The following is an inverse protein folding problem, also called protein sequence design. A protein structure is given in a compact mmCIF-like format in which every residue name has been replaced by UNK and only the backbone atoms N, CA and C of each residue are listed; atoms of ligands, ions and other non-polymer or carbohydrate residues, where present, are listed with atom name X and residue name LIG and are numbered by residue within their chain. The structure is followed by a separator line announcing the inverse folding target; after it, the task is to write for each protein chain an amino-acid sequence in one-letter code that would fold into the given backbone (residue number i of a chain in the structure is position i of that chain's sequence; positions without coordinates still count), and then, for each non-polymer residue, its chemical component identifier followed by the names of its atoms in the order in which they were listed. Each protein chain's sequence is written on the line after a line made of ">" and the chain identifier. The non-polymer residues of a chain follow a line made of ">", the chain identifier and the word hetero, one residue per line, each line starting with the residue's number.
data_IF_782533938573
#
_entry.id   IF_782533938573
#
_cell.length_a   1.000
_cell.length_b   1.000
_cell.length_c   1.000
_cell.angle_alpha   90.00
_cell.angle_beta   90.00
_cell.angle_gamma   90.00
#
_symmetry.space_group_name_H-M   'P 1'
#
loop_
_entity.id
_entity.type
_entity.pdbx_description
1 polymer ?
#
# COMPACT_ATOMS: atom_id res chain seq x y z
N UNK A 1 13.56 5.27 -15.64
CA UNK A 1 12.86 5.36 -14.95
C UNK A 1 12.81 5.20 -13.07
N UNK A 2 12.44 5.79 -12.31
CA UNK A 2 12.86 5.34 -11.44
C UNK A 2 12.05 4.50 -10.08
N UNK A 3 12.24 3.52 -9.27
CA UNK A 3 11.39 2.45 -8.38
C UNK A 3 10.51 3.56 -7.73
N UNK A 4 9.29 3.75 -8.22
CA UNK A 4 8.66 4.89 -6.50
C UNK A 4 8.56 4.07 -5.41
N UNK A 5 8.94 3.11 -4.92
CA UNK A 5 9.54 2.52 -4.03
C UNK A 5 10.56 2.83 -3.47
N UNK A 6 11.62 3.17 -4.06
CA UNK A 6 13.06 3.95 -3.72
C UNK A 6 12.93 5.27 -3.32
N UNK A 7 11.94 5.52 -4.35
CA UNK A 7 12.03 6.77 -4.30
C UNK A 7 11.40 7.51 -3.17
N UNK A 8 10.15 6.79 -2.90
CA UNK A 8 9.15 7.15 -1.30
C UNK A 8 10.21 7.01 -0.24
N UNK A 9 11.29 5.38 -0.27
CA UNK A 9 11.90 5.55 0.94
C UNK A 9 13.14 6.10 0.80
N UNK A 10 13.22 7.00 -0.17
CA UNK A 10 14.85 7.65 0.22
C UNK A 10 14.50 8.73 0.78
N UNK A 11 13.29 9.68 0.00
CA UNK A 11 13.09 11.07 0.24
C UNK A 11 12.28 11.28 1.67
N UNK A 12 11.14 10.64 1.60
CA UNK A 12 9.97 10.79 2.76
C UNK A 12 10.62 9.29 3.78
N UNK A 13 11.13 8.58 3.62
CA UNK A 13 11.62 7.64 4.99
C UNK A 13 10.64 7.02 5.66
N UNK A 14 9.42 6.51 4.31
CA UNK A 14 8.62 5.64 4.95
C UNK A 14 8.82 4.05 4.79
N UNK A 15 8.86 3.17 5.65
CA UNK A 15 8.45 2.22 5.24
C UNK A 15 7.58 1.23 4.21
N UNK A 16 8.12 0.55 3.63
CA UNK A 16 7.69 -0.49 2.81
C UNK A 16 7.89 -1.78 2.63
N UNK A 17 7.07 -2.66 2.10
CA UNK A 17 7.41 -4.05 2.24
C UNK A 17 6.20 -5.06 1.24
N UNK A 18 6.49 -5.44 0.55
CA UNK A 18 5.84 -6.60 0.10
C UNK A 18 5.45 -7.57 0.80
N UNK A 19 3.69 -7.93 1.14
CA UNK A 19 2.84 -8.14 1.90
C UNK A 19 2.02 -9.47 1.28
N UNK A 20 2.02 -10.30 1.73
CA UNK A 20 0.22 -11.24 1.33
C UNK A 20 -0.74 -10.40 1.85
N UNK A 21 -1.62 -10.55 1.26
CA UNK A 21 -3.42 -9.92 1.98
C UNK A 21 -3.57 -10.74 3.05
N UNK A 22 -2.82 -12.13 2.95
CA UNK A 22 -2.74 -12.90 3.99
C UNK A 22 -2.50 -12.45 5.88
N UNK A 23 -1.22 -11.38 5.10
CA UNK A 23 -0.68 -10.52 6.51
C UNK A 23 -1.68 -9.28 6.85
N UNK A 24 -2.37 -8.74 5.98
CA UNK A 24 -2.85 -7.66 6.11
C UNK A 24 -4.09 -7.06 6.40
N UNK A 25 -5.02 -8.08 5.92
CA UNK A 25 -6.35 -8.78 6.26
C UNK A 25 -7.14 -9.81 7.04
N UNK A 26 -8.34 -9.93 7.62
CA UNK A 26 -8.62 -10.54 8.38
C UNK A 26 -8.97 -11.53 7.84
N UNK A 27 -9.62 -11.83 6.55
CA UNK A 27 -10.31 -12.16 5.70
C UNK A 27 -9.57 -13.27 5.12
N UNK A 28 -8.18 -12.89 4.92
CA UNK A 28 -6.82 -14.51 4.66
C UNK A 28 -7.10 -14.86 3.64
N UNK A 29 -7.66 -14.06 2.74
CA UNK A 29 -7.40 -14.29 0.91
C UNK A 29 -7.12 -13.00 0.30
N UNK A 30 -6.67 -13.01 -0.60
CA UNK A 30 -6.23 -12.06 -1.95
C UNK A 30 -4.64 -12.23 -2.06
N UNK A 31 -4.02 -11.57 -3.07
CA UNK A 31 -2.95 -11.08 -3.79
C UNK A 31 -2.21 -10.82 -2.97
N UNK A 32 -0.60 -10.39 -3.28
CA UNK A 32 -0.08 -9.81 -2.89
C UNK A 32 -0.12 -7.84 -3.02
N UNK A 33 0.34 -7.34 -2.12
CA UNK A 33 0.51 -5.45 -2.24
C UNK A 33 1.69 -5.05 -1.58
N UNK A 34 2.10 -4.07 -1.80
CA UNK A 34 3.37 -3.74 -1.64
C UNK A 34 2.94 -2.76 -0.36
N UNK A 35 3.40 -2.42 0.54
CA UNK A 35 2.02 -1.79 1.55
C UNK A 35 3.32 -0.92 2.65
N UNK A 36 3.00 0.43 2.57
CA UNK A 36 3.47 1.25 3.35
C UNK A 36 3.13 1.77 4.58
N UNK A 37 4.33 2.01 5.64
CA UNK A 37 3.25 2.09 6.77
C UNK A 37 4.34 3.71 7.40
N UNK A 38 3.71 4.67 7.05
CA UNK A 38 3.48 6.13 7.67
C UNK A 38 3.46 5.97 9.12
N UNK A 39 4.56 6.52 9.95
CA UNK A 39 4.63 6.70 11.16
C UNK A 39 3.44 7.68 12.10
N UNK A 40 3.61 8.67 10.99
CA UNK A 40 2.71 10.14 11.14
C UNK A 40 1.73 10.42 10.28
N UNK A 41 0.81 11.35 10.59
CA UNK A 41 0.32 12.04 9.66
C UNK A 41 0.87 12.88 9.06
N UNK A 42 1.71 13.66 9.12
CA UNK A 42 2.42 14.29 8.32
C UNK A 42 3.08 13.48 7.00
N UNK A 43 3.87 12.31 7.33
CA UNK A 43 4.52 11.17 5.75
C UNK A 43 3.23 10.67 5.61
N UNK A 44 1.96 10.22 6.17
CA UNK A 44 0.24 10.03 5.30
C UNK A 44 0.71 10.87 4.23
N UNK A 45 0.46 12.30 4.33
CA UNK A 45 0.18 12.99 3.77
C UNK A 45 1.08 13.23 2.37
N UNK A 46 2.83 13.24 2.77
CA UNK A 46 3.54 13.27 1.92
C UNK A 46 3.83 11.73 0.92
N UNK A 47 3.30 10.64 1.19
CA UNK A 47 3.05 9.58 0.76
C UNK A 47 2.07 9.86 0.16
N UNK A 48 1.03 10.52 0.17
CA UNK A 48 -0.30 10.25 -0.62
C UNK A 48 0.21 11.46 -1.73
N UNK A 49 0.55 12.54 -1.50
CA UNK A 49 1.13 13.67 -2.64
C UNK A 49 2.04 12.77 -3.64
N UNK A 50 3.06 12.13 -3.81
CA UNK A 50 3.51 11.80 -4.25
C UNK A 50 2.69 10.30 -4.77
N UNK A 51 2.27 9.70 -4.60
CA UNK A 51 1.52 8.55 -5.41
C UNK A 51 0.53 9.14 -6.37
N UNK A 52 -0.42 10.66 -5.86
CA UNK A 52 -1.19 11.01 -6.91
C UNK A 52 -0.12 11.75 -8.09
N UNK A 53 0.89 12.36 -7.53
CA UNK A 53 2.20 12.92 -8.76
C UNK A 53 2.32 11.95 -9.52
N UNK A 54 2.60 10.95 -9.30
CA UNK A 54 3.34 10.06 -10.26
C UNK A 54 2.40 8.51 -10.91
N UNK A 55 0.60 9.29 -10.58
CA UNK A 55 -0.33 8.41 -11.15
C UNK A 55 -0.23 7.26 -10.73
N UNK A 56 -0.33 7.08 -9.51
CA UNK A 56 -0.22 5.07 -8.80
C UNK A 56 -1.54 5.14 -7.75
N UNK A 57 -2.40 4.19 -8.26
CA UNK A 57 -3.58 3.80 -7.91
C UNK A 57 -3.13 3.39 -6.44
N UNK A 58 -3.94 3.69 -5.62
CA UNK A 58 -3.46 3.12 -3.95
C UNK A 58 -4.96 3.14 -3.44
N UNK A 59 -4.95 2.15 -2.21
CA UNK A 59 -6.24 2.00 -1.47
C UNK A 59 -5.43 2.07 0.05
N UNK A 60 -6.24 3.01 1.23
CA UNK A 60 -6.12 2.88 2.45
C UNK A 60 -6.64 1.82 3.26
N UNK A 61 -6.02 1.20 3.94
CA UNK A 61 -6.13 -0.01 4.63
C UNK A 61 -5.88 -0.24 5.94
N UNK A 62 -7.37 -0.29 6.77
CA UNK A 62 -7.57 -0.44 8.59
C UNK A 62 -6.38 -1.31 8.65
N UNK A 63 -7.08 -2.17 10.15
CA UNK A 63 -7.05 -3.37 9.91
C UNK A 63 -7.57 -4.83 9.13
N UNK A 64 -8.57 -4.01 8.03
CA UNK A 64 -8.65 -5.17 6.81
C UNK A 64 -9.85 -5.96 7.34
N UNK A 65 -10.78 -5.35 8.73
CA UNK A 65 -11.63 -5.98 8.84
C UNK A 65 -12.98 -6.38 8.18
N UNK A 66 -12.97 -5.47 6.90
CA UNK A 66 -14.31 -5.45 5.72
C UNK A 66 -13.76 -5.26 4.69
N UNK A 67 -12.43 -5.72 4.06
CA UNK A 67 -11.67 -5.84 3.11
C UNK A 67 -11.58 -7.33 2.39
N UNK A 68 -11.93 -7.07 1.13
CA UNK A 68 -11.74 -8.22 0.53
C UNK A 68 -10.77 -8.22 -0.66
N UNK A 69 -9.40 -8.38 -0.45
CA UNK A 69 -8.35 -8.07 -1.70
C UNK A 69 -8.48 -9.08 -2.63
N UNK A 70 -8.40 -8.77 -3.50
CA UNK A 70 -8.81 -9.68 -5.01
C UNK A 70 -7.07 -10.44 -5.53
N UNK A 71 -7.31 -11.38 -5.54
CA UNK A 71 -6.09 -11.94 -6.17
C UNK A 71 -6.07 -12.13 -7.35
N UNK A 72 -6.74 -11.70 -8.12
CA UNK A 72 -7.39 -12.04 -9.52
C UNK A 72 -7.90 -12.61 -10.05
N UNK A 73 -8.51 -13.71 -9.17
CA UNK A 73 -9.89 -14.18 -9.17
C UNK A 73 -11.07 -14.53 -8.73
N UNK A 74 -11.01 -12.85 -8.23
CA UNK A 74 -12.47 -12.17 -8.03
C UNK A 74 -13.16 -11.30 -8.90
N UNK A 75 -13.24 -11.79 -10.22
CA UNK A 75 -14.16 -11.35 -11.78
C UNK A 75 -14.99 -11.71 -11.23
N UNK A 76 -16.36 -10.71 -11.58
CA UNK A 76 -17.48 -10.44 -12.12
C UNK A 76 -17.71 -11.16 -13.81
#
# INVERSE_FOLDING_TARGET
>A
MVDIKEYIKSQIGVYGAWKSAKEISTFKGGGQAFVFYPQSVEKTVELIDVLIEENVDFSMLGSGSNTLVCDGNCRR
#
